data_IF_105378493846
#
_entry.id   IF_105378493846
#
_cell.length_a   1.000
_cell.length_b   1.000
_cell.length_c   1.000
_cell.angle_alpha   90.00
_cell.angle_beta   90.00
_cell.angle_gamma   90.00
#
_symmetry.space_group_name_H-M   'P 1'
#
loop_
_entity.id
_entity.type
_entity.pdbx_description
1 polymer ?
#
# COMPACT_ATOMS: atom_id res chain seq x y z
N UNK A 1 4.47 10.36 24.43
CA UNK A 1 3.06 9.88 24.04
C UNK A 1 2.85 8.73 23.67
N UNK A 2 2.02 8.08 24.12
CA UNK A 2 1.72 6.57 23.70
C UNK A 2 0.56 6.14 22.96
N UNK A 3 0.51 5.74 21.69
CA UNK A 3 -0.33 4.99 20.31
C UNK A 3 -0.77 3.88 20.25
N UNK A 4 -2.01 3.44 20.09
CA UNK A 4 -2.45 2.25 19.83
C UNK A 4 -2.47 2.63 18.11
N UNK A 5 -1.43 1.77 17.56
CA UNK A 5 -1.60 1.22 16.34
C UNK A 5 -1.88 -0.16 15.86
N UNK A 6 -3.20 0.11 15.63
CA UNK A 6 -4.02 -1.48 15.59
C UNK A 6 -4.10 -2.17 14.38
N UNK A 7 -3.73 -2.86 13.71
CA UNK A 7 -3.91 -3.80 12.70
C UNK A 7 -4.56 -4.98 13.29
N UNK A 8 -6.05 -4.86 12.61
CA UNK A 8 -6.75 -6.21 12.88
C UNK A 8 -6.04 -7.55 12.12
N UNK A 9 -5.79 -8.79 12.55
CA UNK A 9 -5.31 -9.78 12.07
C UNK A 9 -3.91 -9.94 11.56
N UNK A 10 -3.20 -9.21 12.22
CA UNK A 10 -1.35 -8.51 11.84
C UNK A 10 -0.83 -10.34 11.71
N UNK A 11 -0.06 -10.44 11.11
CA UNK A 11 0.28 -11.58 10.72
C UNK A 11 -0.03 -12.54 9.85
N UNK A 12 -2.07 -12.20 9.75
CA UNK A 12 -2.43 -12.83 8.74
C UNK A 12 -2.55 -12.36 7.36
N UNK A 13 -2.32 -10.70 7.68
CA UNK A 13 -2.49 -9.99 6.63
C UNK A 13 -1.38 -9.58 5.46
N UNK A 14 -1.38 -9.76 4.62
CA UNK A 14 0.35 -9.55 3.48
C UNK A 14 -0.59 -8.41 2.42
N UNK A 15 0.89 -8.04 1.97
CA UNK A 15 0.59 -6.71 1.00
C UNK A 15 0.06 -5.64 1.30
N UNK A 16 -0.30 -4.48 0.68
CA UNK A 16 -0.17 -3.08 0.95
C UNK A 16 -0.52 -2.75 2.14
N UNK A 17 -1.79 -2.87 2.79
CA UNK A 17 -1.60 -2.37 4.04
C UNK A 17 -1.23 -2.94 5.26
N UNK A 18 -0.49 -3.85 5.03
CA UNK A 18 0.69 -4.98 6.15
C UNK A 18 1.72 -3.99 6.03
N UNK A 19 2.21 -3.64 4.96
CA UNK A 19 3.86 -3.50 4.56
C UNK A 19 3.20 -1.60 5.11
N UNK A 20 2.33 -0.66 4.36
CA UNK A 20 1.96 0.79 5.09
C UNK A 20 1.53 0.83 6.62
N UNK A 21 1.09 0.16 7.29
CA UNK A 21 1.14 -0.20 9.07
C UNK A 21 2.43 -0.53 9.52
N UNK A 22 3.06 -1.39 8.41
CA UNK A 22 4.67 -1.30 9.27
C UNK A 22 5.87 -0.10 9.27
N UNK A 23 5.06 0.06 8.09
CA UNK A 23 6.14 1.57 7.74
C UNK A 23 5.56 2.69 8.61
N UNK A 24 4.75 2.94 9.03
CA UNK A 24 3.76 4.04 9.64
C UNK A 24 4.15 3.54 11.37
N UNK A 25 4.83 2.39 12.18
CA UNK A 25 5.18 2.28 13.04
C UNK A 25 6.45 2.29 13.45
N UNK A 26 7.74 1.80 11.61
CA UNK A 26 8.88 2.31 12.34
C UNK A 26 9.01 4.12 11.90
N UNK A 27 8.15 4.70 11.16
CA UNK A 27 8.20 6.23 11.24
C UNK A 27 7.86 6.58 12.57
N UNK A 28 6.90 6.13 13.45
CA UNK A 28 6.56 6.77 14.35
C UNK A 28 7.41 6.19 15.55
N UNK A 29 8.39 5.20 16.00
CA UNK A 29 9.59 4.57 16.77
C UNK A 29 10.46 5.49 16.31
N UNK A 30 11.00 5.94 15.05
CA UNK A 30 11.33 6.90 14.89
C UNK A 30 11.36 8.43 15.68
N UNK A 31 10.59 8.67 15.14
CA UNK A 31 9.54 9.87 15.67
C UNK A 31 9.72 10.26 17.37
N UNK A 32 10.36 9.14 17.61
CA UNK A 32 9.88 8.82 19.49
C UNK A 32 8.97 8.66 19.67
N UNK A 33 7.81 7.84 19.24
CA UNK A 33 6.47 7.58 19.80
C UNK A 33 6.08 6.72 20.43
N UNK A 34 5.62 6.03 21.50
CA UNK A 34 5.73 4.90 22.11
C UNK A 34 4.01 4.04 21.62
N UNK A 35 4.65 3.12 21.11
CA UNK A 35 3.72 2.69 19.71
C UNK A 35 3.57 1.24 20.72
N UNK A 36 2.23 1.12 20.85
CA UNK A 36 1.27 -0.51 21.30
C UNK A 36 0.56 -1.04 20.42
N UNK A 37 0.76 -2.05 20.02
CA UNK A 37 0.38 -2.92 18.40
C UNK A 37 -0.52 -3.83 19.17
N UNK A 38 -1.32 -3.96 20.19
CA UNK A 38 -2.40 -5.03 20.64
C UNK A 38 -3.07 -4.10 21.92
N UNK A 39 -4.22 -3.40 22.03
CA UNK A 39 -4.92 -2.95 22.71
C UNK A 39 -5.20 -4.07 24.02
N UNK A 40 -4.97 -4.93 24.34
CA UNK A 40 -5.17 -5.78 25.32
C UNK A 40 -4.46 -5.93 25.98
N UNK A 41 -4.36 -6.15 26.72
CA UNK A 41 -3.69 -7.14 28.46
C UNK A 41 -3.72 -8.63 28.19
N UNK A 42 -2.54 -9.28 27.82
CA UNK A 42 -2.37 -10.60 27.71
C UNK A 42 -2.17 -10.99 26.12
N UNK A 43 -1.29 -11.73 26.03
CA UNK A 43 -0.67 -12.21 24.69
C UNK A 43 -1.00 -13.42 24.10
N UNK A 44 -2.03 -14.23 24.47
CA UNK A 44 -2.62 -15.11 24.30
C UNK A 44 -4.23 -14.90 23.54
N UNK A 45 -4.19 -16.31 22.81
CA UNK A 45 -5.27 -15.71 21.75
C UNK A 45 -6.63 -16.08 22.37
N UNK A 46 -6.31 -16.55 23.22
CA UNK A 46 -7.66 -16.75 24.53
C UNK A 46 -8.60 -15.47 25.45
N UNK A 47 -7.55 -14.88 25.70
CA UNK A 47 -7.17 -13.49 26.13
C UNK A 47 -8.18 -12.09 25.30
N UNK A 48 -7.06 -12.13 23.95
CA UNK A 48 -8.02 -11.32 23.01
C UNK A 48 -9.90 -12.12 22.56
N UNK A 49 -9.82 -13.22 22.06
CA UNK A 49 -10.97 -13.76 21.96
C UNK A 49 -11.95 -13.10 22.88
N UNK A 50 -11.67 -13.94 24.52
CA UNK A 50 -12.83 -13.58 25.62
C UNK A 50 -12.71 -11.45 25.62
N UNK A 51 -11.62 -10.67 25.50
CA UNK A 51 -12.13 -9.43 25.44
C UNK A 51 -13.13 -8.50 24.26
N UNK A 52 -12.61 -9.61 23.37
CA UNK A 52 -13.55 -9.09 21.78
C UNK A 52 -14.66 -9.84 22.57
N UNK A 53 -15.45 -10.72 22.64
CA UNK A 53 -16.60 -11.40 23.08
C UNK A 53 -17.18 -10.62 24.11
N UNK A 54 -16.60 -10.65 25.51
CA UNK A 54 -17.04 -9.56 26.35
C UNK A 54 -17.18 -8.17 26.22
N UNK A 55 -15.92 -7.87 26.10
CA UNK A 55 -15.78 -6.00 26.08
C UNK A 55 -15.77 -5.97 27.15
N UNK A 56 -15.28 -6.51 28.09
CA UNK A 56 -14.69 -6.63 29.34
C UNK A 56 -13.25 -6.95 29.61
N UNK A 57 -12.53 -7.42 28.62
CA UNK A 57 -11.15 -7.19 28.90
C UNK A 57 -10.21 -5.59 29.22
N UNK A 58 -9.89 -6.02 29.90
CA UNK A 58 -8.48 -5.21 30.02
C UNK A 58 -7.80 -4.33 28.87
N UNK A 59 -8.09 -3.73 28.90
CA UNK A 59 -7.33 -2.58 27.17
C UNK A 59 -5.57 -2.10 28.12
N UNK A 60 -4.74 -1.96 27.45
CA UNK A 60 -3.66 -0.91 27.83
C UNK A 60 -4.41 0.21 28.23
N UNK A 61 -3.67 1.19 28.24
CA UNK A 61 -3.26 2.67 28.29
C UNK A 61 -2.77 3.10 27.37
N UNK A 62 -3.31 3.94 26.53
CA UNK A 62 -2.63 4.90 25.73
C UNK A 62 -3.66 5.97 25.50
N UNK A 63 -2.86 7.05 25.04
CA UNK A 63 -3.31 8.55 24.64
C UNK A 63 -4.08 8.92 23.16
N UNK A 64 -3.81 7.91 22.20
CA UNK A 64 -4.34 7.57 21.17
C UNK A 64 -4.51 6.50 20.61
N UNK A 65 -5.83 6.19 19.89
CA UNK A 65 -6.35 4.90 19.24
C UNK A 65 -6.23 5.34 17.72
N UNK A 66 -5.29 4.90 16.90
CA UNK A 66 -5.05 4.52 15.85
C UNK A 66 -5.67 3.02 15.03
N UNK A 67 -6.52 3.39 14.23
CA UNK A 67 -6.69 1.75 13.59
C UNK A 67 -6.79 1.72 11.94
N UNK A 68 -6.01 0.82 11.70
CA UNK A 68 -5.54 0.63 10.29
C UNK A 68 -6.44 -0.07 9.33
N UNK A 69 -7.60 -1.00 9.98
CA UNK A 69 -8.51 -1.72 9.42
C UNK A 69 -9.97 -0.94 9.96
N UNK A 70 -11.09 -1.82 9.79
CA UNK A 70 -12.28 -1.57 9.69
C UNK A 70 -13.26 -2.72 9.77
N UNK A 71 -12.40 -3.73 10.71
CA UNK A 71 -13.06 -5.18 11.00
C UNK A 71 -13.34 -4.68 12.57
N UNK A 72 -13.83 -6.20 13.03
CA UNK A 72 -14.74 -6.08 14.63
C UNK A 72 -13.68 -5.66 15.60
N UNK A 73 -13.08 -5.98 15.37
CA UNK A 73 -11.77 -5.46 16.65
C UNK A 73 -11.50 -4.08 16.37
N UNK A 74 -11.76 -3.22 15.49
CA UNK A 74 -11.12 -2.06 15.19
C UNK A 74 -12.18 -1.32 16.05
N UNK A 75 -14.00 -2.23 15.68
CA UNK A 75 -15.36 -1.51 16.46
C UNK A 75 -15.35 -1.41 17.60
N UNK A 76 -14.34 -2.21 18.82
CA UNK A 76 -14.14 -2.70 20.02
C UNK A 76 -13.01 -1.75 20.54
N UNK A 77 -12.52 -1.21 19.26
CA UNK A 77 -11.36 -0.09 19.84
C UNK A 77 -11.81 1.02 20.07
N UNK A 78 -12.62 1.57 18.63
CA UNK A 78 -13.39 2.63 18.98
C UNK A 78 -14.80 2.84 19.43
N UNK A 79 -15.19 2.02 19.98
CA UNK A 79 -16.25 1.70 21.44
C UNK A 79 -15.33 1.82 22.06
N UNK A 80 -14.25 1.72 23.28
CA UNK A 80 -13.38 1.57 24.10
C UNK A 80 -12.83 3.30 24.31
N UNK A 81 -12.84 3.81 22.89
CA UNK A 81 -12.11 5.34 23.21
C UNK A 81 -13.11 5.74 23.10
N UNK A 82 -13.83 5.81 22.74
CA UNK A 82 -14.90 6.60 22.68
C UNK A 82 -15.93 6.81 24.54
N UNK A 83 -15.73 5.54 25.03
CA UNK A 83 -15.73 5.38 26.57
C UNK A 83 -15.43 6.30 27.44
N UNK A 84 -14.35 6.46 26.87
CA UNK A 84 -13.21 6.80 28.12
C UNK A 84 -12.44 8.12 27.60
N UNK A 85 -13.23 8.82 26.31
CA UNK A 85 -12.57 10.55 26.08
C UNK A 85 -11.08 10.33 25.39
N UNK A 86 -10.76 8.76 25.11
CA UNK A 86 -9.41 8.55 23.68
C UNK A 86 -9.74 8.82 22.59
N UNK A 87 -9.44 9.93 21.94
CA UNK A 87 -8.81 10.52 20.46
C UNK A 87 -9.06 9.47 19.86
N UNK A 88 -9.82 9.06 18.86
CA UNK A 88 -10.11 7.90 17.87
C UNK A 88 -9.87 8.66 16.33
N UNK A 89 -8.30 7.83 15.56
CA UNK A 89 -7.82 7.94 14.53
C UNK A 89 -8.28 6.92 13.52
N UNK A 90 -8.57 6.96 12.18
CA UNK A 90 -9.06 6.23 11.78
C UNK A 90 -8.25 6.14 10.12
N UNK A 91 -7.52 5.17 9.95
CA UNK A 91 -6.68 5.02 8.69
C UNK A 91 -7.71 4.55 7.82
N UNK A 92 -7.85 5.06 6.62
CA UNK A 92 -8.47 5.11 5.82
C UNK A 92 -7.94 4.45 4.55
N UNK A 93 -7.28 2.73 4.49
CA UNK A 93 -6.39 2.59 3.71
C UNK A 93 -7.37 1.81 2.61
N UNK A 94 -8.45 1.44 3.00
CA UNK A 94 -9.62 1.16 2.06
C UNK A 94 -10.84 1.97 2.07
N UNK A 95 -11.48 1.88 0.78
CA UNK A 95 -12.61 2.65 0.52
C UNK A 95 -13.45 1.77 0.16
N UNK A 96 -14.64 2.32 -0.35
CA UNK A 96 -16.03 1.42 -0.69
C UNK A 96 -15.86 1.21 -2.36
N UNK A 97 -15.18 2.69 -2.94
CA UNK A 97 -14.73 2.27 -4.43
C UNK A 97 -13.65 1.52 -4.82
N UNK A 98 -12.07 0.85 -4.15
CA UNK A 98 -11.44 0.35 -4.14
C UNK A 98 -11.80 -1.18 -4.15
N UNK A 99 -12.54 -1.28 -3.17
CA UNK A 99 -12.87 -2.62 -2.89
C UNK A 99 -13.62 -3.80 -3.84
N UNK A 100 -14.54 -2.99 -4.07
CA UNK A 100 -15.36 -3.54 -5.25
C UNK A 100 -14.62 -4.16 -6.39
N UNK A 101 -13.60 -4.31 -7.41
CA UNK A 101 -12.66 -4.58 -7.82
C UNK A 101 -11.66 -6.15 -7.50
N UNK A 102 -11.46 -5.80 -6.11
CA UNK A 102 -9.91 -6.51 -5.53
C UNK A 102 -10.06 -7.92 -5.60
N UNK A 103 -11.85 -8.42 -5.42
CA UNK A 103 -11.71 -9.73 -5.22
C UNK A 103 -13.43 -10.06 -5.90
N UNK A 104 -13.11 -11.60 -6.47
CA UNK A 104 -14.64 -12.28 -6.92
C UNK A 104 -16.25 -12.20 -6.49
N UNK A 105 -15.77 -12.03 -5.20
CA UNK A 105 -16.97 -11.50 -4.19
C UNK A 105 -17.43 -10.62 -3.99
N UNK A 106 -16.56 -9.46 -3.88
CA UNK A 106 -16.53 -8.52 -3.30
C UNK A 106 -17.26 -7.86 -4.35
N UNK A 107 -18.02 -7.93 -5.19
CA UNK A 107 -18.59 -6.98 -5.92
C UNK A 107 -20.30 -7.23 -5.32
N UNK A 108 -20.40 -8.31 -4.78
CA UNK A 108 -21.38 -9.18 -4.47
C UNK A 108 -21.55 -8.31 -2.82
N UNK A 109 -20.85 -7.68 -2.04
CA UNK A 109 -20.32 -7.71 -0.88
C UNK A 109 -20.25 -6.09 -0.55
N UNK A 110 -20.14 -5.69 -1.79
CA UNK A 110 -19.55 -3.60 -1.72
C UNK A 110 -20.69 -2.79 -1.48
N UNK A 111 -22.23 -3.36 -2.14
CA UNK A 111 -23.51 -2.39 -1.65
C UNK A 111 -23.87 -2.94 -0.11
N UNK A 112 -22.95 -3.97 0.99
CA UNK A 112 -23.37 -3.78 2.05
C UNK A 112 -22.22 -3.07 2.43
N UNK A 113 -21.25 -3.27 2.67
CA UNK A 113 -19.16 -2.56 2.88
C UNK A 113 -19.53 -1.07 2.69
N UNK A 114 -20.12 -0.60 1.47
CA UNK A 114 -20.20 1.35 1.82
C UNK A 114 -20.93 1.80 2.52
N UNK A 115 -21.93 1.47 3.07
CA UNK A 115 -23.00 1.85 4.17
C UNK A 115 -21.79 1.60 5.28
N UNK A 116 -21.24 0.53 5.47
CA UNK A 116 -20.54 0.09 6.70
C UNK A 116 -19.58 0.89 7.33
N UNK A 117 -18.38 1.31 5.98
CA UNK A 117 -17.38 2.18 5.66
C UNK A 117 -17.62 3.67 6.13
N UNK A 118 -18.97 3.87 5.84
CA UNK A 118 -19.19 5.63 5.74
C UNK A 118 -19.41 5.30 7.88
N UNK A 119 -20.22 4.80 8.23
CA UNK A 119 -20.35 4.65 9.28
C UNK A 119 -19.32 4.73 10.20
N UNK A 120 -18.42 3.52 10.13
CA UNK A 120 -17.24 3.55 10.37
C UNK A 120 -16.09 4.40 10.96
N UNK A 121 -16.17 4.94 9.71
CA UNK A 121 -14.96 6.29 9.21
C UNK A 121 -15.84 7.42 9.70
N UNK A 122 -17.01 7.84 10.13
CA UNK A 122 -17.59 8.99 10.46
C UNK A 122 -17.33 8.53 12.32
N UNK A 123 -17.31 7.63 13.00
CA UNK A 123 -16.87 7.22 14.41
C UNK A 123 -15.48 8.24 15.14
N UNK A 124 -14.74 8.43 13.66
CA UNK A 124 -13.40 9.43 14.22
C UNK A 124 -13.36 10.64 14.83
N UNK A 125 -12.29 10.95 15.34
CA UNK A 125 -11.91 12.48 15.89
C UNK A 125 -11.25 12.92 14.14
N UNK A 126 -10.52 11.85 14.13
CA UNK A 126 -9.53 12.21 12.67
C UNK A 126 -9.37 10.86 11.73
N UNK A 127 -9.64 11.16 10.83
CA UNK A 127 -9.54 10.30 9.82
C UNK A 127 -8.36 10.77 8.65
N UNK A 128 -7.37 9.64 8.72
CA UNK A 128 -6.44 10.27 7.51
C UNK A 128 -6.51 9.12 6.54
N UNK A 129 -5.26 9.56 5.48
CA UNK A 129 -5.75 8.50 4.19
C UNK A 129 -4.26 8.76 3.49
N UNK A 130 -3.96 7.73 2.24
CA UNK A 130 -2.54 7.62 2.12
C UNK A 130 -2.22 9.04 0.98
N UNK A 131 -3.42 9.91 0.46
CA UNK A 131 -3.60 10.84 -0.71
C UNK A 131 -4.56 11.45 -0.70
N UNK A 132 -4.04 12.95 -1.57
CA UNK A 132 -5.36 14.05 -1.71
C UNK A 132 -6.70 13.41 -2.58
N UNK A 133 -6.14 12.40 -3.60
CA UNK A 133 -7.29 11.78 -3.88
C UNK A 133 -8.40 10.68 -3.25
N UNK A 134 -7.43 10.28 -2.47
CA UNK A 134 -8.73 9.17 -1.65
C UNK A 134 -9.29 10.40 -0.45
N UNK A 135 -9.02 11.37 -0.11
CA UNK A 135 -9.33 12.75 0.51
C UNK A 135 -10.55 13.06 -0.16
N UNK A 136 -10.41 12.78 -1.41
CA UNK A 136 -11.15 13.23 -1.89
C UNK A 136 -12.79 11.94 -2.11
N UNK A 137 -12.45 11.01 -2.23
CA UNK A 137 -13.67 9.96 -2.45
C UNK A 137 -13.86 10.05 -0.79
N UNK A 138 -13.51 10.20 0.12
CA UNK A 138 -13.88 10.23 1.79
C UNK A 138 -14.55 11.37 1.78
N UNK A 139 -14.77 12.43 1.27
CA UNK A 139 -14.89 13.93 1.49
C UNK A 139 -16.54 13.57 0.69
N UNK A 140 -17.25 12.08 0.24
CA UNK A 140 -18.82 11.99 -0.57
C UNK A 140 -18.97 11.35 0.94
N UNK A 141 -18.28 10.92 2.05
CA UNK A 141 -18.65 10.08 3.01
C UNK A 141 -19.32 10.70 4.45
N UNK A 142 -20.31 10.44 4.94
CA UNK A 142 -20.87 11.30 6.33
C UNK A 142 -20.05 11.78 7.40
N UNK A 143 -18.49 12.12 7.00
CA UNK A 143 -17.37 12.03 8.08
C UNK A 143 -17.63 13.53 8.27
N UNK A 144 -17.53 13.88 9.74
CA UNK A 144 -17.45 14.63 10.47
C UNK A 144 -16.21 15.64 10.62
N UNK A 145 -15.32 14.75 11.33
CA UNK A 145 -14.05 15.03 11.84
C UNK A 145 -13.18 15.13 10.61
N UNK A 146 -12.55 15.94 10.66
CA UNK A 146 -11.04 16.60 9.65
C UNK A 146 -10.34 15.07 9.02
N UNK A 147 -10.27 15.44 7.70
CA UNK A 147 -9.71 14.11 6.99
C UNK A 147 -8.31 14.40 6.39
N UNK A 148 -7.51 13.80 6.58
CA UNK A 148 -5.95 14.32 6.32
C UNK A 148 -5.12 13.51 5.50
N UNK A 149 -4.57 13.62 4.67
CA UNK A 149 -3.54 12.98 4.00
C UNK A 149 -2.26 13.22 4.39
N UNK A 150 -1.68 11.80 5.05
CA UNK A 150 -0.43 11.39 5.13
C UNK A 150 -0.06 9.80 4.42
N UNK A 151 1.30 10.12 3.73
CA UNK A 151 1.41 8.98 2.82
C UNK A 151 2.11 8.14 3.34
N UNK A 152 1.94 6.89 2.69
CA UNK A 152 2.19 5.60 3.26
C UNK A 152 3.70 5.33 3.67
N UNK A 153 4.31 5.99 2.84
CA UNK A 153 5.79 6.48 2.76
C UNK A 153 6.77 5.40 1.90
N UNK A 154 7.92 5.36 2.18
CA UNK A 154 8.24 4.10 1.63
C UNK A 154 10.49 4.40 2.25
N UNK A 155 10.20 2.63 3.04
CA UNK A 155 11.66 2.66 3.72
C UNK A 155 12.44 2.56 3.15
N UNK A 156 13.41 3.37 2.54
CA UNK A 156 14.59 3.26 2.08
C UNK A 156 15.52 2.51 1.93
N UNK A 157 16.04 2.28 3.65
CA UNK A 157 16.95 1.78 4.36
C UNK A 157 16.72 0.30 4.57
N UNK A 158 15.16 -0.20 4.13
CA UNK A 158 14.82 -1.90 4.19
C UNK A 158 15.36 -2.43 2.74
N UNK A 159 15.64 -1.03 1.38
CA UNK A 159 15.85 -1.23 0.53
C UNK A 159 16.95 -1.49 0.36
N UNK A 160 17.94 -1.58 0.89
CA UNK A 160 19.64 -1.04 0.77
C UNK A 160 19.94 -2.38 0.12
N UNK A 161 20.85 -2.50 -0.36
CA UNK A 161 21.68 -3.50 -0.92
C UNK A 161 20.91 -4.54 -1.81
N UNK A 162 19.84 -4.32 -2.38
CA UNK A 162 19.21 -4.79 -3.43
C UNK A 162 19.59 -5.25 -5.04
N UNK A 163 20.59 -4.99 -4.89
CA UNK A 163 21.65 -4.75 -6.14
C UNK A 163 22.04 -6.59 -6.06
N UNK A 164 22.95 -7.03 -4.88
CA UNK A 164 23.49 -7.98 -4.51
C UNK A 164 22.57 -9.21 -4.77
N UNK A 165 21.01 -9.41 -5.04
CA UNK A 165 20.34 -10.03 -5.84
C UNK A 165 20.13 -10.29 -6.90
N UNK A 166 20.95 -9.17 -7.76
CA UNK A 166 20.73 -9.45 -9.62
C UNK A 166 21.14 -10.69 -9.99
N UNK A 167 22.27 -11.14 -9.74
CA UNK A 167 22.79 -11.98 -10.54
C UNK A 167 22.48 -13.46 -9.90
N UNK A 168 21.51 -13.88 -8.77
CA UNK A 168 20.96 -15.09 -8.21
C UNK A 168 19.59 -15.33 -8.85
N UNK A 169 18.63 -13.87 -8.83
CA UNK A 169 17.38 -14.05 -8.91
C UNK A 169 17.31 -13.86 -10.70
N UNK A 170 18.40 -13.46 -11.30
CA UNK A 170 17.85 -13.39 -12.61
C UNK A 170 18.46 -15.06 -13.48
N UNK A 171 19.57 -15.63 -12.95
CA UNK A 171 20.09 -16.82 -13.24
C UNK A 171 18.65 -17.98 -12.28
N UNK A 172 17.75 -17.60 -11.57
CA UNK A 172 16.80 -18.39 -10.79
C UNK A 172 15.78 -18.48 -11.52
N UNK A 173 15.71 -17.57 -12.74
CA UNK A 173 14.41 -17.40 -13.01
C UNK A 173 14.42 -17.51 -14.88
N UNK A 174 15.67 -17.66 -15.24
CA UNK A 174 16.37 -17.36 -16.59
C UNK A 174 15.79 -15.93 -17.13
N UNK A 175 16.22 -14.36 -16.48
CA UNK A 175 15.84 -13.34 -16.97
C UNK A 175 17.09 -12.84 -17.47
N UNK A 176 17.11 -12.01 -19.07
CA UNK A 176 18.12 -12.23 -19.75
C UNK A 176 17.64 -10.58 -20.17
N UNK A 177 18.84 -9.90 -20.66
CA UNK A 177 18.58 -8.62 -21.13
C UNK A 177 17.96 -7.45 -20.21
N UNK A 178 17.67 -6.53 -21.01
CA UNK A 178 16.26 -5.86 -19.63
C UNK A 178 15.15 -6.63 -19.45
N UNK A 179 14.84 -6.28 -17.88
CA UNK A 179 14.45 -7.31 -17.32
C UNK A 179 12.53 -6.05 -17.09
N UNK A 180 11.58 -6.03 -17.43
CA UNK A 180 10.85 -5.45 -17.14
C UNK A 180 9.79 -6.00 -15.70
N UNK A 181 9.85 -5.61 -14.92
CA UNK A 181 8.97 -5.84 -13.46
C UNK A 181 7.71 -5.40 -13.05
N UNK A 182 7.09 -6.05 -12.16
CA UNK A 182 6.22 -5.74 -11.21
C UNK A 182 6.29 -6.05 -9.95
N UNK A 183 5.84 -5.62 -8.93
CA UNK A 183 5.46 -5.90 -7.42
C UNK A 183 4.27 -5.89 -6.76
N UNK A 184 4.23 -7.28 -6.10
CA UNK A 184 2.51 -7.10 -5.55
C UNK A 184 1.75 -8.26 -6.20
N UNK A 185 0.51 -8.32 -5.33
CA UNK A 185 -0.23 -9.39 -5.69
C UNK A 185 -1.32 -9.61 -7.21
N UNK A 186 -1.03 -10.14 -7.86
CA UNK A 186 -1.17 -10.84 -9.01
C UNK A 186 -2.27 -10.80 -9.29
N UNK A 187 -3.30 -10.13 -10.04
CA UNK A 187 -4.39 -9.81 -9.98
C UNK A 187 -5.02 -8.71 -11.11
N UNK A 188 -6.28 -8.36 -11.60
CA UNK A 188 -6.36 -7.67 -12.65
C UNK A 188 -6.23 -6.04 -12.47
N UNK A 189 -7.35 -5.87 -11.31
CA UNK A 189 -7.20 -4.34 -11.16
C UNK A 189 -5.00 -3.74 -10.98
N UNK A 190 -4.55 -4.49 -10.78
CA UNK A 190 -3.12 -4.33 -10.56
C UNK A 190 -2.24 -4.28 -12.34
N UNK A 191 -3.23 -4.31 -12.72
CA UNK A 191 -3.15 -4.89 -14.44
C UNK A 191 -2.33 -5.59 -15.23
N UNK A 192 -3.03 -6.93 -14.83
CA UNK A 192 -2.45 -8.33 -14.79
C UNK A 192 -2.42 -8.49 -16.35
N UNK A 193 -3.59 -8.48 -17.56
CA UNK A 193 -3.59 -8.31 -18.82
C UNK A 193 -2.80 -7.24 -19.62
N UNK A 194 -3.01 -6.03 -19.02
CA UNK A 194 -2.12 -5.01 -19.76
C UNK A 194 -0.22 -5.60 -19.68
N UNK A 195 -0.34 -6.08 -18.63
CA UNK A 195 1.38 -6.39 -18.19
C UNK A 195 1.95 -7.74 -19.30
N UNK A 196 0.76 -8.54 -19.18
CA UNK A 196 1.29 -9.69 -20.20
C UNK A 196 0.41 -9.82 -22.03
N UNK A 197 -0.14 -8.99 -22.40
CA UNK A 197 -0.40 -8.53 -23.47
C UNK A 197 0.95 -7.02 -23.67
N UNK A 198 1.50 -6.53 -22.84
CA UNK A 198 2.23 -5.83 -23.51
C UNK A 198 3.66 -6.34 -23.92
N UNK A 199 3.97 -7.46 -22.73
CA UNK A 199 5.05 -8.91 -22.87
C UNK A 199 5.23 -9.26 -24.11
N UNK A 200 4.09 -9.57 -24.75
CA UNK A 200 3.85 -10.58 -25.85
C UNK A 200 4.00 -9.78 -26.96
N UNK A 201 4.02 -8.54 -26.87
CA UNK A 201 4.33 -7.13 -27.72
C UNK A 201 5.76 -6.42 -28.18
N UNK A 202 6.11 -6.63 -27.05
CA UNK A 202 7.65 -6.21 -26.59
C UNK A 202 8.79 -7.18 -27.04
N UNK A 203 8.64 -8.40 -26.19
CA UNK A 203 9.90 -9.26 -26.56
C UNK A 203 10.98 -9.43 -25.51
N UNK A 204 10.60 -8.30 -24.78
CA UNK A 204 11.31 -8.23 -23.17
C UNK A 204 11.30 -9.37 -21.94
N UNK A 205 12.24 -9.79 -21.26
CA UNK A 205 11.51 -10.93 -19.95
C UNK A 205 10.96 -9.99 -19.44
N UNK A 206 9.65 -10.48 -18.36
CA UNK A 206 9.09 -9.72 -17.90
C UNK A 206 8.73 -10.50 -16.66
N UNK A 207 8.85 -10.21 -15.10
CA UNK A 207 8.69 -11.11 -13.86
C UNK A 207 7.85 -9.94 -13.35
N UNK A 208 7.09 -10.84 -12.93
CA UNK A 208 5.46 -10.90 -11.55
C UNK A 208 6.10 -10.81 -10.40
N UNK A 209 6.53 -10.26 -9.57
CA UNK A 209 7.16 -10.52 -8.11
C UNK A 209 6.04 -10.45 -7.34
N UNK A 210 5.22 -11.81 -6.56
CA UNK A 210 3.75 -11.82 -5.91
C UNK A 210 3.43 -13.10 -5.98
N UNK A 211 2.67 -12.76 -5.05
CA UNK A 211 1.59 -14.09 -4.83
C UNK A 211 0.44 -14.57 -5.48
N UNK A 212 0.02 -15.47 -6.03
CA UNK A 212 -1.42 -15.25 -6.40
C UNK A 212 -2.23 -16.10 -6.16
N UNK A 213 -3.62 -16.12 -6.44
CA UNK A 213 -4.56 -17.09 -5.52
C UNK A 213 -4.83 -18.30 -7.04
N UNK A 214 -4.81 -19.34 -6.74
CA UNK A 214 -4.69 -20.66 -7.27
C UNK A 214 -6.15 -20.88 -7.18
N UNK A 215 -6.45 -21.85 -8.46
CA UNK A 215 -8.12 -22.86 -8.79
C UNK A 215 -8.81 -21.82 -8.71
N UNK A 216 -10.55 -22.42 -8.04
CA UNK A 216 -11.48 -21.56 -8.28
C UNK A 216 -12.16 -20.34 -7.36
N UNK A 217 -11.08 -19.66 -6.67
CA UNK A 217 -10.92 -18.67 -5.58
C UNK A 217 -10.37 -17.55 -6.62
N UNK A 218 -9.59 -18.20 -7.44
CA UNK A 218 -8.91 -16.66 -8.43
C UNK A 218 -9.72 -16.18 -9.34
N UNK A 219 -9.38 -14.99 -9.81
CA UNK A 219 -10.01 -14.32 -10.60
C UNK A 219 -10.05 -14.86 -11.99
N UNK A 220 -10.56 -14.40 -13.01
CA UNK A 220 -11.09 -14.89 -14.19
C UNK A 220 -9.20 -14.57 -15.23
N UNK A 221 -9.11 -13.63 -14.98
CA UNK A 221 -8.17 -13.31 -15.65
C UNK A 221 -6.52 -13.37 -14.87
N UNK A 222 -6.45 -13.85 -13.25
CA UNK A 222 -5.35 -14.25 -12.96
C UNK A 222 -5.46 -15.91 -13.42
N UNK A 223 -6.50 -16.57 -13.51
CA UNK A 223 -6.20 -17.81 -13.59
C UNK A 223 -5.93 -18.34 -15.06
N UNK A 224 -6.39 -17.57 -15.89
CA UNK A 224 -6.31 -17.28 -17.80
C UNK A 224 -4.46 -17.19 -17.78
N UNK A 225 -4.20 -16.10 -17.19
CA UNK A 225 -2.57 -15.52 -17.42
C UNK A 225 -1.46 -16.67 -16.63
N UNK A 226 -1.97 -16.81 -15.34
CA UNK A 226 -1.17 -18.00 -14.85
C UNK A 226 -1.05 -19.16 -15.24
N UNK A 227 -1.94 -19.33 -16.01
CA UNK A 227 -1.88 -21.15 -16.59
C UNK A 227 -1.60 -21.06 -18.29
N UNK A 228 -1.89 -19.77 -18.62
CA UNK A 228 -1.33 -19.90 -19.97
C UNK A 228 -0.32 -18.51 -19.99
N UNK A 229 0.81 -18.09 -19.48
CA UNK A 229 1.83 -17.20 -19.47
C UNK A 229 2.20 -17.08 -21.04
N UNK A 230 2.33 -15.59 -21.04
CA UNK A 230 3.38 -15.47 -22.50
C UNK A 230 4.61 -16.21 -22.08
N UNK A 231 5.76 -16.28 -23.30
CA UNK A 231 6.68 -17.37 -22.89
C UNK A 231 7.62 -16.48 -22.70
N UNK A 232 7.80 -14.97 -22.72
CA UNK A 232 8.49 -13.90 -21.44
C UNK A 232 7.97 -13.26 -20.91
N UNK A 233 6.91 -14.37 -20.03
CA UNK A 233 6.49 -13.68 -18.42
C UNK A 233 6.58 -14.61 -17.62
N UNK A 234 7.33 -14.25 -16.67
CA UNK A 234 7.35 -15.34 -15.52
C UNK A 234 6.67 -14.48 -13.94
N UNK A 235 6.17 -15.25 -13.77
CA UNK A 235 4.81 -15.17 -12.03
C UNK A 235 6.10 -16.47 -11.31
N UNK A 236 6.51 -15.22 -10.50
CA UNK A 236 7.74 -15.56 -9.65
C UNK A 236 6.86 -16.35 -8.26
N UNK A 237 5.89 -16.26 -8.06
CA UNK A 237 5.38 -16.45 -6.61
C UNK A 237 5.82 -14.74 -5.59
N UNK A 238 5.29 -15.63 -4.46
CA UNK A 238 5.72 -14.56 -3.25
C UNK A 238 7.61 -14.75 -2.84
N UNK A 239 8.07 -13.64 -2.66
CA UNK A 239 9.72 -13.75 -2.55
C UNK A 239 9.07 -13.23 -0.73
N UNK A 240 10.01 -13.52 -0.07
CA UNK A 240 10.55 -13.78 1.15
C UNK A 240 11.44 -12.23 1.50
N UNK A 241 12.13 -11.90 0.16
CA UNK A 241 12.87 -10.92 0.31
C UNK A 241 12.53 -9.83 -0.71
N UNK A 242 11.98 -9.37 -0.52
CA UNK A 242 11.48 -8.28 -1.35
C UNK A 242 12.75 -7.32 -2.32
N UNK A 243 13.52 -7.49 -2.04
CA UNK A 243 14.76 -6.68 -2.61
C UNK A 243 14.93 -7.69 -4.11
N UNK A 244 14.96 -8.66 -3.82
CA UNK A 244 14.93 -9.86 -5.31
C UNK A 244 14.60 -9.44 -6.03
N UNK A 245 12.93 -8.65 -6.02
CA UNK A 245 12.66 -8.36 -7.20
C UNK A 245 12.84 -6.84 -7.53
N UNK A 246 13.27 -5.91 -6.75
CA UNK A 246 14.07 -5.11 -7.20
C UNK A 246 15.80 -5.03 -7.73
N UNK A 247 16.73 -5.78 -7.61
CA UNK A 247 17.53 -6.57 -7.98
C UNK A 247 17.71 -6.87 -9.31
N UNK A 248 16.62 -7.72 -9.61
CA UNK A 248 16.58 -8.68 -10.73
C UNK A 248 16.01 -7.63 -12.05
N UNK A 249 15.00 -6.64 -12.14
CA UNK A 249 14.39 -5.92 -12.59
C UNK A 249 15.24 -4.62 -13.10
N UNK A 250 14.97 -3.90 -13.85
CA UNK A 250 15.52 -2.71 -15.14
C UNK A 250 14.34 -1.77 -14.88
N UNK A 251 13.57 -1.97 -14.99
CA UNK A 251 12.14 -1.23 -15.76
C UNK A 251 10.84 -1.46 -14.69
N UNK A 252 10.69 -0.83 -13.98
CA UNK A 252 9.38 -1.21 -13.12
C UNK A 252 8.17 -0.83 -13.84
N UNK A 253 7.21 -1.54 -14.05
CA UNK A 253 5.75 -1.39 -14.87
C UNK A 253 4.77 -1.71 -14.07
N UNK A 254 3.89 -0.44 -13.78
CA UNK A 254 3.03 -0.42 -12.94
C UNK A 254 1.61 -0.13 -13.75
N UNK A 255 0.62 -0.97 -14.56
CA UNK A 255 -0.71 -0.84 -14.89
C UNK A 255 -1.28 -1.12 -14.93
N UNK A 256 -1.54 -1.12 -13.21
CA UNK A 256 -2.72 -0.67 -12.29
C UNK A 256 -3.51 -0.29 -13.10
N UNK A 257 -4.92 -0.36 -12.55
CA UNK A 257 -6.09 0.43 -13.03
C UNK A 257 -6.94 1.66 -11.57
N UNK A 258 -6.40 0.81 -10.70
CA UNK A 258 -6.85 1.74 -9.05
C UNK A 258 -6.35 1.50 -8.31
N UNK A 259 -5.49 2.68 -7.26
CA UNK A 259 -4.61 2.91 -6.64
C UNK A 259 -5.37 3.99 -5.51
N UNK A 260 -4.63 3.41 -3.90
CA UNK A 260 -4.82 4.79 -2.93
C UNK A 260 -3.34 5.59 -3.03
N UNK A 261 -2.65 4.87 -3.36
CA UNK A 261 -0.77 5.86 -3.66
C UNK A 261 0.03 4.84 -4.08
N UNK A 262 -0.03 3.48 -4.28
CA UNK A 262 0.76 2.29 -5.04
C UNK A 262 2.29 2.51 -4.22
N UNK A 263 2.44 2.27 -2.92
CA UNK A 263 3.57 2.08 -2.29
C UNK A 263 4.40 1.30 -3.26
N UNK A 264 4.32 -0.08 -3.91
CA UNK A 264 5.72 -0.49 -4.58
C UNK A 264 6.00 0.19 -5.63
N UNK A 265 5.36 1.31 -6.07
CA UNK A 265 6.01 2.13 -7.00
C UNK A 265 6.76 3.36 -6.54
N UNK A 266 6.47 3.93 -5.23
CA UNK A 266 7.98 4.35 -4.42
C UNK A 266 8.84 3.53 -4.44
N UNK A 267 8.49 2.17 -3.86
CA UNK A 267 10.13 1.30 -3.55
C UNK A 267 10.80 0.88 -4.83
N UNK A 268 9.85 1.45 -6.18
CA UNK A 268 10.91 0.67 -7.25
C UNK A 268 11.57 2.44 -7.55
N UNK A 269 11.08 3.52 -7.40
CA UNK A 269 11.44 4.77 -7.34
C UNK A 269 12.85 4.64 -6.10
N UNK A 270 12.43 4.26 -5.06
CA UNK A 270 13.71 4.48 -4.25
C UNK A 270 14.66 3.52 -4.38
N UNK A 271 14.86 2.41 -5.50
CA UNK A 271 15.80 1.71 -5.67
C UNK A 271 16.42 2.19 -6.86
N UNK A 272 15.53 3.68 -7.54
CA UNK A 272 16.73 4.41 -8.86
C UNK A 272 16.09 3.64 -10.08
N UNK A 273 14.94 3.39 -10.21
CA UNK A 273 14.72 1.82 -11.18
C UNK A 273 13.78 3.09 -12.30
N UNK A 274 13.60 3.20 -13.59
CA UNK A 274 12.82 3.94 -14.28
C UNK A 274 11.48 3.62 -14.00
N UNK A 275 10.39 3.96 -14.18
CA UNK A 275 9.46 3.55 -13.30
C UNK A 275 8.16 4.29 -14.95
N UNK A 276 7.27 3.13 -15.16
CA UNK A 276 6.20 3.16 -16.27
C UNK A 276 5.05 2.98 -15.67
N UNK A 277 4.03 3.91 -15.23
CA UNK A 277 2.63 3.52 -14.54
C UNK A 277 1.38 4.28 -15.71
N UNK A 278 0.27 3.61 -15.02
CA UNK A 278 -1.00 3.74 -16.20
C UNK A 278 -1.31 5.19 -14.99
N UNK A 279 -1.62 6.25 -16.21
CA UNK A 279 -1.98 7.47 -15.87
C UNK A 279 -3.58 7.26 -15.43
N UNK A 280 -3.48 7.60 -14.23
CA UNK A 280 -4.88 7.37 -13.01
C UNK A 280 -4.31 8.70 -12.35
N UNK A 281 -5.58 8.98 -11.78
CA UNK A 281 -5.84 10.53 -10.99
C UNK A 281 -4.67 10.30 -9.47
N UNK A 282 -4.22 9.56 -9.44
CA UNK A 282 -4.20 9.15 -7.52
C UNK A 282 -2.37 9.50 -8.30
N UNK A 283 -1.49 9.13 -9.22
CA UNK A 283 0.06 9.20 -9.40
C UNK A 283 -0.14 10.67 -10.24
N UNK A 284 -1.32 11.57 -10.50
CA UNK A 284 -1.35 12.74 -10.33
C UNK A 284 -0.52 13.86 -9.49
N UNK A 285 -0.67 13.35 -8.61
CA UNK A 285 -0.12 13.90 -6.97
C UNK A 285 1.12 13.49 -6.33
N UNK A 286 1.64 12.33 -7.06
CA UNK A 286 2.78 11.89 -6.12
C UNK A 286 4.03 11.62 -7.37
N UNK A 287 3.58 11.85 -8.87
CA UNK A 287 4.92 11.52 -10.43
C UNK A 287 4.63 12.30 -11.44
N UNK A 288 5.54 12.66 -11.66
CA UNK A 288 5.50 13.67 -13.13
C UNK A 288 5.91 13.07 -14.10
N UNK A 289 5.02 13.19 -15.23
CA UNK A 289 5.66 12.26 -16.88
C UNK A 289 6.71 13.25 -17.09
N UNK A 290 7.54 12.26 -17.89
CA UNK A 290 8.77 12.65 -18.00
C UNK A 290 10.07 12.96 -17.49
N UNK A 291 9.81 13.64 -15.98
CA UNK A 291 10.94 13.74 -15.08
C UNK A 291 11.19 12.33 -14.35
N UNK A 292 9.65 12.24 -13.46
CA UNK A 292 10.45 10.86 -12.51
C UNK A 292 9.93 9.28 -12.72
N UNK A 293 8.95 9.24 -14.07
CA UNK A 293 8.10 8.48 -14.76
C UNK A 293 7.84 8.24 -15.89
N UNK A 294 7.43 7.75 -16.56
CA UNK A 294 6.34 7.42 -17.83
C UNK A 294 5.04 7.30 -17.65
N UNK A 295 4.18 8.05 -17.92
CA UNK A 295 2.41 7.35 -17.66
C UNK A 295 1.84 7.24 -19.07
N UNK A 296 1.14 6.19 -19.12
CA UNK A 296 0.50 5.53 -20.33
C UNK A 296 -0.61 5.49 -19.95
N UNK A 297 -1.70 5.40 -21.28
CA UNK A 297 -3.00 5.22 -21.05
C UNK A 297 -3.55 4.20 -21.39
N UNK A 298 -2.72 3.98 -22.40
CA UNK A 298 -2.81 2.53 -23.73
C UNK A 298 -2.03 1.59 -23.33
N UNK A 299 -2.35 0.43 -23.81
CA UNK A 299 -1.07 -0.15 -24.28
C UNK A 299 -0.14 -0.17 -25.05
N UNK A 300 -0.36 0.31 -26.44
CA UNK A 300 0.76 0.62 -27.23
C UNK A 300 1.04 1.74 -26.39
N UNK A 301 1.28 2.70 -25.78
CA UNK A 301 2.36 4.12 -24.70
C UNK A 301 2.81 2.87 -23.95
N UNK A 302 2.03 2.13 -23.20
CA UNK A 302 3.30 1.43 -22.42
C UNK A 302 4.32 0.70 -23.42
N UNK A 303 4.03 -0.04 -24.61
CA UNK A 303 5.26 -0.67 -25.51
C UNK A 303 6.18 0.27 -25.82
N UNK A 304 5.76 1.78 -26.37
CA UNK A 304 6.58 2.62 -26.87
C UNK A 304 7.46 3.20 -25.77
N UNK A 305 7.18 3.19 -24.74
CA UNK A 305 7.84 3.74 -23.15
C UNK A 305 9.10 2.97 -23.54
N UNK A 306 8.47 1.31 -23.36
CA UNK A 306 9.79 0.36 -22.93
C UNK A 306 10.51 0.24 -24.05
N UNK A 307 10.44 0.61 -25.06
CA UNK A 307 11.15 0.84 -26.93
C UNK A 307 12.13 2.01 -26.09
N UNK A 308 11.47 2.84 -25.54
CA UNK A 308 12.04 3.92 -25.51
C UNK A 308 13.37 3.77 -24.15
N UNK A 309 12.55 3.84 -23.28
CA UNK A 309 13.70 2.89 -22.09
C UNK A 309 15.32 1.97 -22.91
N UNK A 310 14.28 1.07 -23.56
CA UNK A 310 15.59 -0.02 -24.14
C UNK A 310 16.54 0.49 -24.89
N UNK A 311 16.08 1.35 -26.02
CA UNK A 311 17.61 1.76 -26.09
C UNK A 311 17.98 3.34 -26.07
N UNK A 312 17.27 3.73 -24.67
CA UNK A 312 18.01 4.81 -24.55
C UNK A 312 18.48 4.51 -22.83
N UNK A 313 19.70 4.28 -22.53
CA UNK A 313 19.97 4.03 -21.38
C UNK A 313 19.90 5.09 -20.56
N UNK A 314 20.64 6.81 -21.24
CA UNK A 314 20.92 7.83 -20.68
C UNK A 314 19.32 8.26 -19.82
N UNK A 315 18.09 8.35 -20.86
CA UNK A 315 16.96 8.19 -19.88
C UNK A 315 16.53 7.82 -19.26
N UNK A 316 16.43 6.36 -19.32
CA UNK A 316 16.67 5.81 -18.18
C UNK A 316 17.09 5.73 -16.91
N UNK A 317 18.30 5.78 -17.00
CA UNK A 317 19.45 6.64 -15.63
C UNK A 317 18.54 7.67 -15.31
N UNK A 318 18.54 8.72 -15.63
CA UNK A 318 18.02 10.04 -15.69
C UNK A 318 16.53 10.15 -14.61
N UNK A 319 15.89 9.16 -15.60
CA UNK A 319 14.28 8.88 -15.16
C UNK A 319 14.22 8.12 -13.44
N UNK A 320 15.27 7.24 -13.46
CA UNK A 320 15.74 6.64 -12.14
C UNK A 320 16.40 7.33 -11.00
N UNK A 321 17.26 8.34 -11.69
CA UNK A 321 17.60 9.32 -10.43
C UNK A 321 16.78 10.23 -9.80
N UNK A 322 15.65 11.10 -10.47
CA UNK A 322 14.92 11.75 -10.25
C UNK A 322 13.92 10.90 -9.67
N UNK A 323 13.63 9.51 -9.68
CA UNK A 323 12.72 8.98 -9.25
C UNK A 323 13.08 8.55 -7.78
N UNK A 324 14.46 8.77 -7.45
CA UNK A 324 14.75 8.76 -6.23
C UNK A 324 14.78 9.83 -5.33
N UNK A 325 14.50 11.43 -6.10
CA UNK A 325 14.71 12.17 -5.21
C UNK A 325 12.56 12.30 -4.88
N UNK A 326 12.08 12.02 -5.88
CA UNK A 326 10.76 12.00 -5.41
C UNK A 326 10.82 10.91 -3.77
N UNK A 327 11.04 10.00 -4.41
CA UNK A 327 10.55 8.69 -3.10
C UNK A 327 11.35 9.42 -2.00
N UNK A 328 12.46 9.83 -2.03
CA UNK A 328 13.14 10.26 -0.77
C UNK A 328 11.92 11.89 0.02
N UNK A 329 11.01 12.06 -0.93
CA UNK A 329 10.23 13.23 -0.29
C UNK A 329 9.11 12.16 0.29
N UNK A 330 9.20 11.22 0.13
CA UNK A 330 8.23 10.67 0.92
C UNK A 330 8.64 9.24 1.71
N UNK A 331 9.94 9.77 2.50
CA UNK A 331 10.53 8.88 3.54
C UNK A 331 10.22 8.97 4.85
N UNK A 332 9.99 7.53 5.67
CA UNK A 332 9.53 7.49 6.89
C UNK A 332 9.59 8.79 7.94
N UNK A 333 10.83 9.42 8.02
CA UNK A 333 11.20 10.61 8.82
C UNK A 333 10.11 11.47 8.62
N UNK A 334 9.27 11.75 7.10
CA UNK A 334 8.84 12.77 6.65
C UNK A 334 7.39 11.78 7.48
N UNK A 335 7.00 11.44 7.12
CA UNK A 335 5.71 10.88 7.60
C UNK A 335 5.37 10.31 9.31
N UNK A 336 6.63 10.04 9.81
CA UNK A 336 6.56 10.27 11.14
C UNK A 336 6.59 11.41 11.84
N UNK A 337 7.24 12.41 11.12
CA UNK A 337 6.86 13.96 11.79
C UNK A 337 5.31 14.27 11.61
N UNK A 338 5.44 14.04 10.34
CA UNK A 338 3.69 14.25 9.74
C UNK A 338 2.90 13.74 10.53
N UNK A 339 2.70 12.14 10.97
CA UNK A 339 1.97 11.89 12.23
C UNK A 339 1.63 11.96 13.50
N UNK A 340 2.77 12.49 13.53
CA UNK A 340 3.38 13.71 15.25
C UNK A 340 2.53 14.47 14.96
N UNK A 341 2.94 15.16 14.15
CA UNK A 341 2.00 16.86 14.09
C UNK A 341 0.68 17.13 14.14
N UNK A 342 0.03 15.61 13.43
CA UNK A 342 -1.51 15.28 13.44
C UNK A 342 -2.27 14.97 14.79
N UNK A 343 -0.95 14.43 15.39
CA UNK A 343 -2.12 13.72 16.82
C UNK A 343 -1.55 14.32 18.00
N UNK A 344 -0.54 15.49 17.72
CA UNK A 344 -0.19 16.91 19.05
C UNK A 344 -1.41 17.46 18.81
N UNK A 345 -2.00 17.83 17.54
CA UNK A 345 -2.85 18.64 16.76
C UNK A 345 -4.11 17.94 17.31
N UNK A 346 -4.48 16.56 17.67
CA UNK A 346 -5.46 16.48 18.48
C UNK A 346 -5.59 15.88 19.52
N UNK A 347 -4.74 16.10 20.03
CA UNK A 347 -4.42 16.09 21.69
C UNK A 347 -4.64 17.77 22.03
N UNK A 348 -3.87 17.84 21.38
CA UNK A 348 -4.08 19.85 22.40
C UNK A 348 -5.93 20.00 21.71
N UNK A 349 -6.28 19.43 21.01
CA UNK A 349 -7.76 20.09 20.74
C UNK A 349 -8.88 19.65 21.79
N UNK A 350 -8.18 18.56 22.06
CA UNK A 350 -9.01 17.85 23.45
C UNK A 350 -8.88 18.07 24.45
N UNK A 351 -8.19 18.89 24.83
CA UNK A 351 -7.86 19.48 26.41
C UNK A 351 -8.06 20.72 26.26
N UNK A 352 -8.42 21.50 24.86
CA UNK A 352 -9.12 22.80 25.25
C UNK A 352 -11.04 22.77 24.91
N UNK A 353 -11.13 21.88 25.03
CA UNK A 353 -12.87 21.56 24.80
C UNK A 353 -13.27 21.32 26.43
N UNK A 354 -12.39 21.25 27.52
CA UNK A 354 -13.52 21.30 28.68
C UNK A 354 -13.40 22.73 29.47
N UNK A 355 -14.89 22.85 29.87
CA UNK A 355 -15.64 24.00 30.04
C UNK A 355 -15.14 24.18 31.61
#
# INVERSE_FOLDING_TARGET
MRVLDYLELAGRIRGGIATATSQQRTALAAAGVDVVESPWVGDGPLDAARSRLTGGGAFREYDIAHCNLVGPGSVAVARHAKRNDIPLVLHAHVTAEDFGESFRFTEQVAPALRPYLRWFYSQADLVLCPSEYTKRVLRAYPVRAPIEPVTNGVDVDSLSGFESFRAEIRERFDLEGMVVFCVGEVFERKGLTTFCEVATETGYDFAWFGHYEEGPAAGEATRYWTTNPPENVTFTGWMDDKRAAFGAGDVYLFATKDENQGIAALEAMACGKAVVLRDIPVFEEFFTHGEDCLKCETEAEFVDALHRLAENPDLRNRLGENARETAAEHSLDRVGERLVEQYERLLGESHSGTP
#
